data_IF_366385002633
#
_entry.id   IF_366385002633
#
_cell.length_a   1.000
_cell.length_b   1.000
_cell.length_c   1.000
_cell.angle_alpha   90.00
_cell.angle_beta   90.00
_cell.angle_gamma   90.00
#
_symmetry.space_group_name_H-M   'P 1'
#
loop_
_entity.id
_entity.type
_entity.pdbx_description
1 polymer ?
#
# COMPACT_ATOMS: atom_id res chain seq x y z
N UNK A 1 15.18 9.82 2.42
CA UNK A 1 16.96 9.87 2.04
C UNK A 1 17.26 8.48 1.00
N UNK A 2 17.43 8.86 -0.18
CA UNK A 2 17.93 7.93 -1.28
C UNK A 2 19.17 7.69 -1.20
N UNK A 3 19.59 6.17 -1.05
CA UNK A 3 21.11 5.57 -0.85
C UNK A 3 20.83 5.11 -2.48
N UNK A 4 22.05 4.83 -3.06
CA UNK A 4 22.63 3.91 -4.42
C UNK A 4 24.09 3.42 -3.94
N UNK A 5 23.50 1.64 -4.15
CA UNK A 5 25.03 0.97 -3.96
C UNK A 5 24.87 0.25 -5.38
N UNK A 6 26.20 -0.14 -5.20
CA UNK A 6 27.01 -0.70 -6.34
C UNK A 6 26.97 -2.22 -6.36
N UNK A 7 26.33 -2.96 -7.27
CA UNK A 7 26.10 -4.36 -6.98
C UNK A 7 27.22 -4.63 -8.17
N UNK A 8 27.36 -6.42 -8.67
CA UNK A 8 28.27 -6.70 -9.54
C UNK A 8 27.61 -6.83 -10.89
N UNK A 9 26.08 -6.65 -10.83
CA UNK A 9 25.61 -5.91 -12.44
C UNK A 9 24.55 -4.72 -12.29
N UNK A 10 25.31 -4.12 -11.66
CA UNK A 10 24.62 -2.57 -11.81
C UNK A 10 24.66 -1.76 -10.79
N UNK A 11 23.18 -0.57 -10.49
CA UNK A 11 23.22 0.48 -9.26
C UNK A 11 22.04 0.10 -8.52
N UNK A 12 21.98 -0.23 -7.35
CA UNK A 12 20.98 -0.57 -6.44
C UNK A 12 20.62 0.85 -6.03
N UNK A 13 19.42 1.18 -6.46
CA UNK A 13 18.79 2.31 -5.58
C UNK A 13 17.50 2.21 -4.65
N UNK A 14 17.83 2.55 -3.22
CA UNK A 14 17.06 2.13 -2.41
C UNK A 14 16.38 3.56 -1.70
N UNK A 15 15.24 3.58 -1.59
CA UNK A 15 14.65 4.89 -1.06
C UNK A 15 13.88 4.44 0.71
N UNK A 16 13.75 5.28 1.60
CA UNK A 16 13.32 4.72 2.49
C UNK A 16 12.53 6.65 3.07
N UNK A 17 11.43 6.78 3.14
CA UNK A 17 10.62 7.64 3.82
C UNK A 17 9.66 7.81 3.99
N UNK A 18 9.09 8.08 4.55
CA UNK A 18 7.65 8.37 5.60
C UNK A 18 6.81 6.60 5.61
N UNK A 19 8.00 5.80 6.54
CA UNK A 19 7.68 4.43 6.64
C UNK A 19 7.75 3.55 5.69
N UNK A 20 7.81 4.04 4.16
CA UNK A 20 7.77 3.11 2.86
C UNK A 20 9.46 2.63 2.28
N UNK A 21 9.85 2.22 2.33
CA UNK A 21 10.89 1.40 1.25
C UNK A 21 11.00 0.69 0.29
N UNK A 22 11.58 1.09 -0.56
CA UNK A 22 11.71 0.70 -1.58
C UNK A 22 13.12 1.07 -2.13
N UNK A 23 13.43 -0.26 -3.12
CA UNK A 23 14.48 -0.48 -3.59
C UNK A 23 14.14 -1.13 -5.07
N UNK A 24 14.88 -0.61 -6.42
CA UNK A 24 15.53 -0.46 -7.34
C UNK A 24 16.51 -1.16 -8.39
N UNK A 25 17.08 -1.80 -9.01
CA UNK A 25 18.15 -2.29 -9.49
C UNK A 25 18.37 -1.38 -11.09
N UNK A 26 19.37 -0.26 -11.31
CA UNK A 26 19.70 -0.12 -12.63
C UNK A 26 20.51 -0.65 -12.97
N UNK A 27 20.95 -0.07 -14.42
CA UNK A 27 22.62 -0.14 -15.35
C UNK A 27 23.49 0.78 -15.07
N UNK A 28 22.84 2.21 -14.89
CA UNK A 28 23.30 3.18 -15.00
C UNK A 28 23.16 4.26 -13.25
N UNK A 29 23.95 4.75 -13.15
CA UNK A 29 23.99 5.86 -11.88
C UNK A 29 23.00 6.75 -11.76
N UNK A 30 22.99 7.46 -13.14
CA UNK A 30 22.16 8.56 -13.44
C UNK A 30 20.54 7.96 -13.35
N UNK A 31 20.30 6.67 -13.94
CA UNK A 31 19.02 5.95 -13.79
C UNK A 31 18.67 5.97 -12.58
N UNK A 32 19.45 5.73 -11.63
CA UNK A 32 19.35 5.61 -10.17
C UNK A 32 18.81 6.69 -9.30
N UNK A 33 20.19 7.60 -9.46
CA UNK A 33 19.45 8.67 -9.02
C UNK A 33 18.32 9.61 -9.70
N UNK A 34 17.48 9.15 -10.53
CA UNK A 34 16.29 10.06 -11.47
C UNK A 34 15.50 8.84 -10.74
N UNK A 35 15.50 8.01 -10.66
CA UNK A 35 14.37 7.17 -10.01
C UNK A 35 14.09 7.31 -8.56
N UNK A 36 15.27 7.53 -7.80
CA UNK A 36 15.45 8.10 -6.48
C UNK A 36 14.86 9.65 -5.95
N UNK A 37 14.72 10.36 -7.23
CA UNK A 37 14.15 11.36 -7.48
C UNK A 37 12.80 11.17 -7.50
N UNK A 38 12.15 10.69 -8.63
CA UNK A 38 10.99 10.37 -8.57
C UNK A 38 10.04 9.81 -7.36
N UNK A 39 10.97 8.82 -6.99
CA UNK A 39 9.84 7.89 -6.22
C UNK A 39 9.99 8.57 -5.13
N UNK A 40 10.76 9.67 -4.09
CA UNK A 40 10.65 10.26 -3.62
C UNK A 40 10.11 11.73 -3.79
N UNK A 41 9.63 12.10 -5.10
CA UNK A 41 8.47 12.48 -4.98
C UNK A 41 6.86 11.90 -4.81
N UNK A 42 6.83 11.24 -5.26
CA UNK A 42 5.63 10.02 -5.27
C UNK A 42 5.61 9.81 -4.16
N UNK A 43 5.94 9.41 -3.26
CA UNK A 43 6.31 9.50 -1.46
C UNK A 43 5.56 10.87 -1.31
N UNK A 44 5.87 11.57 -1.19
CA UNK A 44 5.78 13.13 -0.85
C UNK A 44 4.52 13.44 -1.70
N UNK A 45 3.85 13.22 -3.08
CA UNK A 45 2.79 13.28 -3.16
C UNK A 45 1.63 12.77 -2.47
N UNK A 46 1.82 11.84 -1.35
CA UNK A 46 0.88 10.86 -1.06
C UNK A 46 0.44 9.69 -1.84
N UNK A 47 0.87 9.39 -3.25
CA UNK A 47 0.27 8.36 -4.12
C UNK A 47 0.80 7.24 -3.30
N UNK A 48 1.48 7.35 -2.41
CA UNK A 48 1.77 5.89 -1.49
C UNK A 48 1.18 5.81 -0.15
N UNK A 49 0.89 6.92 0.02
CA UNK A 49 -0.06 6.77 1.45
C UNK A 49 -1.30 7.48 1.57
N UNK A 50 -1.92 7.42 0.30
CA UNK A 50 -3.67 7.97 0.41
C UNK A 50 -4.00 6.45 0.75
N UNK A 51 -5.14 6.45 2.49
CA UNK A 51 -5.41 5.58 2.54
C UNK A 51 -6.63 6.21 1.39
N UNK A 52 -7.40 5.52 0.92
CA UNK A 52 -7.93 5.34 0.17
C UNK A 52 -9.55 5.91 0.48
N UNK A 53 -10.14 7.06 0.10
CA UNK A 53 -11.65 8.04 0.02
C UNK A 53 -12.71 6.90 0.19
N UNK A 54 -12.56 5.57 1.10
CA UNK A 54 -13.65 4.71 0.97
C UNK A 54 -13.87 4.38 2.44
N UNK A 55 -15.14 4.18 2.80
CA UNK A 55 -15.52 3.51 4.32
C UNK A 55 -15.04 2.42 4.42
N UNK A 56 -15.20 2.09 5.72
CA UNK A 56 -14.44 0.50 6.16
C UNK A 56 -15.42 -0.32 5.63
N UNK A 57 -16.93 -0.18 5.51
CA UNK A 57 -18.01 -0.97 5.26
C UNK A 57 -17.48 -1.28 3.30
N UNK A 58 -16.89 -0.61 2.75
CA UNK A 58 -16.30 -0.72 1.30
C UNK A 58 -15.34 -1.50 0.93
N UNK A 59 -13.91 -1.21 1.80
CA UNK A 59 -13.25 -2.00 2.35
C UNK A 59 -13.57 -4.09 2.63
N UNK A 60 -14.15 -3.62 3.78
CA UNK A 60 -14.96 -5.00 3.67
C UNK A 60 -15.52 -5.79 2.99
N UNK A 61 -16.46 -5.01 2.33
CA UNK A 61 -17.28 -5.95 1.11
C UNK A 61 -16.03 -6.14 0.03
N UNK A 62 -15.25 -5.37 -0.68
CA UNK A 62 -14.55 -5.57 -1.03
C UNK A 62 -13.83 -7.41 -1.14
N UNK A 63 -13.05 -6.70 0.18
CA UNK A 63 -12.47 -8.38 0.49
C UNK A 63 -12.97 -9.67 0.82
N UNK A 64 -14.84 -9.75 1.22
CA UNK A 64 -15.43 -10.32 1.47
C UNK A 64 -15.56 -11.03 0.13
N UNK A 65 -16.06 -10.30 -1.05
CA UNK A 65 -15.45 -10.70 -2.43
C UNK A 65 -14.56 -11.43 -3.11
N UNK A 66 -12.91 -10.42 -2.99
CA UNK A 66 -12.02 -11.08 -3.66
C UNK A 66 -11.50 -12.26 -2.74
N UNK A 67 -11.43 -11.92 -1.36
CA UNK A 67 -10.18 -12.44 -0.20
C UNK A 67 -10.93 -14.01 0.59
N UNK A 68 -12.24 -13.61 1.03
CA UNK A 68 -12.79 -14.24 2.21
C UNK A 68 -13.50 -16.31 1.25
N UNK A 69 -13.69 -15.97 -0.32
CA UNK A 69 -14.12 -16.98 -1.00
C UNK A 69 -13.17 -18.17 -0.65
N UNK A 70 -11.41 -17.63 -1.03
CA UNK A 70 -10.70 -18.12 -1.40
C UNK A 70 -10.22 -18.57 -0.02
N UNK A 71 -10.67 -18.67 1.09
CA UNK A 71 -10.30 -19.04 2.63
C UNK A 71 -11.36 -20.04 3.50
N UNK A 72 -10.88 -20.86 3.67
CA UNK A 72 -11.41 -22.43 4.26
C UNK A 72 -12.38 -21.73 5.57
N UNK A 73 -12.36 -20.26 5.87
CA UNK A 73 -13.22 -19.57 7.00
C UNK A 73 -13.67 -18.57 5.91
N UNK A 74 -13.90 -18.58 4.98
CA UNK A 74 -14.93 -17.56 3.71
C UNK A 74 -16.31 -17.30 4.48
N UNK A 75 -17.23 -18.14 4.79
CA UNK A 75 -18.29 -18.49 5.10
C UNK A 75 -18.59 -17.62 6.17
N UNK A 76 -17.66 -17.95 7.17
CA UNK A 76 -17.94 -16.93 8.59
C UNK A 76 -17.52 -16.16 8.71
N UNK A 77 -16.68 -15.33 7.99
CA UNK A 77 -16.00 -13.66 7.35
C UNK A 77 -17.06 -13.09 6.98
N UNK A 78 -17.42 -14.02 5.79
CA UNK A 78 -19.04 -13.12 5.24
C UNK A 78 -19.61 -13.12 5.86
N UNK A 79 -20.88 -13.97 6.87
CA UNK A 79 -21.34 -13.44 7.96
C UNK A 79 -21.13 -12.16 8.66
N UNK A 80 -19.71 -12.56 9.56
CA UNK A 80 -19.30 -11.47 10.44
C UNK A 80 -19.32 -10.13 9.56
N UNK A 81 -18.46 -10.20 8.43
CA UNK A 81 -18.38 -8.91 7.22
C UNK A 81 -20.68 -7.94 7.18
N UNK A 82 -21.56 -9.09 6.86
CA UNK A 82 -22.88 -8.47 6.72
C UNK A 82 -22.88 -7.72 8.18
N UNK A 83 -22.56 -8.26 9.23
CA UNK A 83 -23.05 -8.42 10.53
C UNK A 83 -22.75 -6.59 10.86
N UNK A 84 -20.98 -6.56 10.37
CA UNK A 84 -20.06 -5.20 10.88
C UNK A 84 -20.81 -4.11 9.99
N UNK A 85 -21.07 -4.41 8.78
CA UNK A 85 -21.44 -3.37 7.43
C UNK A 85 -22.81 -2.47 8.19
N UNK A 86 -23.43 -3.20 9.21
CA UNK A 86 -24.86 -2.51 9.77
C UNK A 86 -24.03 -2.06 10.90
N UNK A 87 -23.39 -1.97 11.40
CA UNK A 87 -22.33 -1.26 12.48
C UNK A 87 -21.92 0.32 11.86
N UNK A 88 -22.38 1.33 12.92
CA UNK A 88 -22.19 2.68 12.54
C UNK A 88 -20.38 3.06 12.15
N UNK A 89 -19.13 1.75 12.73
CA UNK A 89 -18.09 1.64 12.08
C UNK A 89 -17.89 1.41 10.85
N UNK A 90 -18.79 1.07 9.86
CA UNK A 90 -18.75 0.58 8.84
C UNK A 90 -18.84 1.88 7.67
N UNK A 91 -19.36 2.91 8.46
CA UNK A 91 -19.61 4.07 7.70
C UNK A 91 -18.55 5.26 7.86
N UNK A 92 -17.04 4.87 8.39
CA UNK A 92 -16.08 5.58 9.33
C UNK A 92 -15.05 5.98 8.27
N UNK A 93 -14.92 6.57 7.13
CA UNK A 93 -13.83 6.88 6.45
C UNK A 93 -12.31 6.25 6.47
N UNK A 94 -12.04 5.01 6.06
CA UNK A 94 -9.98 4.49 6.30
C UNK A 94 -9.80 5.71 6.93
N UNK A 95 -10.01 6.93 6.29
CA UNK A 95 -8.66 8.14 6.82
C UNK A 95 -8.85 8.49 8.29
N UNK A 96 -10.23 7.93 8.84
CA UNK A 96 -10.99 8.70 9.66
C UNK A 96 -10.41 7.26 11.28
N UNK A 97 -9.71 6.56 10.74
CA UNK A 97 -9.79 5.25 11.50
C UNK A 97 -8.40 5.22 12.33
N UNK A 98 -8.62 5.68 13.70
CA UNK A 98 -7.82 5.51 14.39
C UNK A 98 -7.76 4.70 15.81
#
# INVERSE_FOLDING_TARGET
>A
MGTIRKKNNGYEAAVFKMGIRKSRTFRTKAEANMWIAETEKEILSGKFNTIPDKTFGDLMDRYGKQVSPTKRSGSFELKRFSKLSEDEISKIKLSELN
#
